data_IF_879903024446
#
_entry.id   IF_879903024446
#
_cell.length_a   1.000
_cell.length_b   1.000
_cell.length_c   1.000
_cell.angle_alpha   90.00
_cell.angle_beta   90.00
_cell.angle_gamma   90.00
#
_symmetry.space_group_name_H-M   'P 1'
#
loop_
_entity.id
_entity.type
_entity.pdbx_description
1 polymer ?
#
# COMPACT_ATOMS: atom_id res chain seq x y z
N UNK A 1 14.05 7.51 -10.90
CA UNK A 1 13.24 6.84 -10.43
C UNK A 1 12.56 7.55 -9.11
N UNK A 2 11.12 7.35 -9.25
CA UNK A 2 10.10 8.16 -8.71
C UNK A 2 9.43 6.89 -7.65
N UNK A 3 10.23 6.79 -6.62
CA UNK A 3 9.71 5.61 -5.57
C UNK A 3 9.20 6.91 -4.37
N UNK A 4 9.17 7.96 -4.28
CA UNK A 4 8.93 8.98 -3.13
C UNK A 4 7.54 9.19 -3.95
N UNK A 5 6.69 8.87 -5.07
CA UNK A 5 5.22 9.57 -5.19
C UNK A 5 4.05 8.38 -4.23
N UNK A 6 4.30 7.19 -4.29
CA UNK A 6 3.74 6.14 -3.89
C UNK A 6 3.22 6.22 -2.13
N UNK A 7 4.39 7.09 -1.37
CA UNK A 7 4.51 7.54 -0.30
C UNK A 7 4.12 8.99 -0.13
N UNK A 8 4.60 9.68 -0.32
CA UNK A 8 3.58 11.04 -0.46
C UNK A 8 2.20 10.96 -0.54
N UNK A 9 1.75 10.34 -1.30
CA UNK A 9 0.32 9.97 -1.44
C UNK A 9 -0.74 9.72 0.09
N UNK A 10 0.45 8.41 0.60
CA UNK A 10 -0.47 7.64 1.73
C UNK A 10 -0.29 9.17 3.01
N UNK A 11 0.66 9.15 2.98
CA UNK A 11 0.68 10.52 4.38
C UNK A 11 0.31 11.74 4.05
N UNK A 12 0.04 12.13 2.74
CA UNK A 12 -1.28 13.16 2.40
C UNK A 12 -2.52 12.34 2.93
N UNK A 13 -3.16 11.11 2.60
CA UNK A 13 -4.37 10.87 2.88
C UNK A 13 -4.43 10.69 4.04
N UNK A 14 -3.23 10.33 4.96
CA UNK A 14 -3.00 10.29 6.69
C UNK A 14 -3.27 11.53 6.85
N UNK A 15 -2.71 12.47 6.78
CA UNK A 15 -2.81 13.89 7.12
C UNK A 15 -4.21 14.48 6.96
N UNK A 16 -4.99 14.49 5.75
CA UNK A 16 -6.20 14.26 5.90
C UNK A 16 -7.67 13.40 6.47
N UNK A 17 -6.82 12.41 6.88
CA UNK A 17 -7.70 11.45 8.01
C UNK A 17 -7.50 12.29 9.46
N UNK A 18 -6.49 12.61 9.69
CA UNK A 18 -6.34 13.30 11.13
C UNK A 18 -6.98 14.57 10.87
N UNK A 19 -7.16 15.32 10.10
CA UNK A 19 -7.57 16.73 10.37
C UNK A 19 -9.16 16.70 9.48
N UNK A 20 -9.41 15.65 9.08
CA UNK A 20 -10.74 15.42 8.47
C UNK A 20 -11.85 16.66 8.90
N UNK A 21 -11.96 17.62 9.63
CA UNK A 21 -13.04 18.35 9.88
C UNK A 21 -12.79 19.85 9.33
N UNK A 22 -11.13 19.68 8.88
CA UNK A 22 -10.92 20.87 7.32
C UNK A 22 -11.28 20.54 6.27
N UNK A 23 -11.80 19.08 5.36
CA UNK A 23 -12.11 18.73 4.50
C UNK A 23 -13.39 18.69 3.65
N UNK A 24 -13.74 18.73 2.86
CA UNK A 24 -15.11 18.29 2.78
C UNK A 24 -15.34 16.70 2.11
N UNK A 25 -16.55 16.26 2.00
CA UNK A 25 -17.00 14.28 2.26
C UNK A 25 -16.73 14.43 0.85
N UNK A 26 -16.37 15.42 -0.36
CA UNK A 26 -15.88 15.49 -1.69
C UNK A 26 -14.55 14.59 -1.80
N UNK A 27 -13.50 15.08 -1.25
CA UNK A 27 -12.14 15.28 -1.22
C UNK A 27 -11.75 13.77 -0.44
N UNK A 28 -12.92 13.56 0.54
CA UNK A 28 -12.33 11.98 1.19
C UNK A 28 -12.57 11.07 0.46
N UNK A 29 -14.19 11.25 -0.29
CA UNK A 29 -13.73 10.48 -1.44
C UNK A 29 -13.09 10.04 -2.57
N UNK A 30 -12.34 11.33 -2.87
CA UNK A 30 -11.96 10.72 -3.89
C UNK A 30 -10.48 10.96 -3.60
N UNK A 31 -9.79 10.49 -1.97
CA UNK A 31 -8.64 10.42 -1.63
C UNK A 31 -8.62 8.99 -1.07
N UNK A 32 -10.12 8.61 -1.19
CA UNK A 32 -10.52 7.54 -0.75
C UNK A 32 -10.43 6.17 -1.57
N UNK A 33 -10.87 6.61 -3.41
CA UNK A 33 -10.62 6.39 -4.07
C UNK A 33 -9.05 5.53 -4.64
N UNK A 34 -8.30 7.15 -4.40
CA UNK A 34 -6.88 6.77 -4.92
C UNK A 34 -6.04 6.12 -3.75
N UNK A 35 -6.63 5.64 -2.48
CA UNK A 35 -6.10 4.71 -1.78
C UNK A 35 -6.81 3.54 -2.23
N UNK A 36 -7.14 3.07 -2.47
CA UNK A 36 -8.04 1.77 -2.96
C UNK A 36 -7.17 1.09 -3.98
N UNK A 37 -7.17 2.12 -5.17
CA UNK A 37 -6.22 2.03 -6.13
C UNK A 37 -4.49 1.58 -5.85
N UNK A 38 -3.83 2.24 -4.68
CA UNK A 38 -2.69 1.97 -4.37
C UNK A 38 -2.61 0.69 -3.69
N UNK A 39 -4.05 0.59 -2.71
CA UNK A 39 -3.79 -0.89 -2.25
C UNK A 39 -3.85 -2.20 -3.09
N UNK A 40 -4.39 -1.95 -4.18
CA UNK A 40 -4.52 -3.15 -5.55
C UNK A 40 -3.17 -3.14 -6.30
N UNK A 41 -2.68 -2.06 -6.22
CA UNK A 41 -1.19 -2.03 -6.93
C UNK A 41 0.12 -2.89 -5.57
N UNK A 42 -0.05 -2.81 -4.93
CA UNK A 42 0.36 -3.06 -3.61
C UNK A 42 -0.24 -4.46 -3.54
N UNK A 43 -0.91 -5.08 -3.88
CA UNK A 43 -1.35 -6.98 -3.84
C UNK A 43 -0.74 -7.27 -5.42
N UNK A 44 -1.07 -6.37 -6.14
CA UNK A 44 -0.59 -7.05 -7.78
C UNK A 44 0.60 -7.30 -7.57
N UNK A 45 1.58 -6.49 -6.81
CA UNK A 45 2.97 -6.64 -7.16
C UNK A 45 3.40 -7.93 -6.08
N UNK A 46 2.58 -8.07 -4.95
CA UNK A 46 2.84 -9.14 -3.82
C UNK A 46 2.73 -10.51 -4.79
N UNK A 47 1.24 -10.48 -5.62
CA UNK A 47 1.08 -11.55 -6.44
C UNK A 47 2.19 -11.89 -7.63
N UNK A 48 2.64 -10.68 -8.26
CA UNK A 48 3.36 -10.66 -8.99
C UNK A 48 5.06 -11.83 -8.58
N UNK A 49 5.26 -11.19 -7.58
CA UNK A 49 6.45 -11.99 -6.79
C UNK A 49 6.00 -13.81 -6.54
N UNK A 50 5.11 -13.68 -6.10
CA UNK A 50 4.82 -15.04 -5.60
C UNK A 50 4.75 -16.04 -6.82
N UNK A 51 4.14 -15.25 -8.53
CA UNK A 51 4.45 -16.22 -9.96
C UNK A 51 5.76 -16.34 -9.78
N UNK A 52 6.39 -15.35 -9.55
CA UNK A 52 8.21 -15.20 -10.16
C UNK A 52 8.50 -16.59 -9.33
N UNK A 53 8.43 -16.37 -7.87
CA UNK A 53 8.97 -17.75 -6.66
C UNK A 53 8.31 -18.94 -7.48
N UNK A 54 6.97 -18.84 -8.11
CA UNK A 54 6.71 -20.45 -8.33
C UNK A 54 7.34 -21.00 -9.99
N UNK A 55 7.76 -19.88 -10.47
CA UNK A 55 8.23 -19.83 -12.04
C UNK A 55 9.25 -20.62 -11.82
N UNK A 56 10.40 -19.88 -10.84
CA UNK A 56 11.73 -20.22 -11.04
C UNK A 56 12.01 -21.38 -9.38
N UNK A 57 10.84 -21.85 -9.25
CA UNK A 57 11.04 -22.89 -7.65
C UNK A 57 12.01 -23.97 -7.82
N UNK A 58 12.32 -24.18 -8.96
CA UNK A 58 13.64 -25.10 -9.63
C UNK A 58 14.95 -24.85 -9.49
N UNK A 59 14.90 -23.71 -10.08
CA UNK A 59 16.43 -22.93 -10.04
C UNK A 59 17.04 -22.58 -8.40
N UNK A 60 17.62 -23.61 -8.06
CA UNK A 60 18.01 -23.42 -6.53
C UNK A 60 19.58 -22.12 -6.65
N UNK A 61 19.90 -21.40 -8.00
CA UNK A 61 20.72 -20.24 -7.87
C UNK A 61 19.80 -19.01 -7.80
N UNK A 62 18.72 -19.34 -7.91
CA UNK A 62 17.90 -17.60 -8.13
C UNK A 62 17.08 -17.54 -6.66
N UNK A 63 17.55 -18.68 -5.41
CA UNK A 63 17.06 -18.78 -4.21
C UNK A 63 17.86 -18.99 -3.24
N UNK A 64 19.36 -17.91 -3.25
CA UNK A 64 19.97 -17.83 -2.66
C UNK A 64 19.60 -17.72 -0.82
N UNK A 65 20.55 -17.22 0.20
CA UNK A 65 19.76 -17.08 1.44
C UNK A 65 19.58 -15.37 1.53
N UNK A 66 20.38 -14.48 0.93
CA UNK A 66 20.30 -13.25 0.55
C UNK A 66 19.01 -12.65 0.19
N UNK A 67 19.13 -13.18 -1.41
CA UNK A 67 18.03 -13.35 -1.68
C UNK A 67 16.71 -13.40 -1.49
N UNK A 68 16.24 -14.55 -0.44
CA UNK A 68 14.96 -14.62 0.21
C UNK A 68 14.64 -13.81 0.92
N UNK A 69 15.77 -13.49 2.15
CA UNK A 69 16.04 -12.38 2.91
C UNK A 69 15.76 -11.54 2.67
N UNK A 70 15.80 -10.45 1.65
CA UNK A 70 15.87 -9.28 1.13
C UNK A 70 14.42 -8.88 0.51
N UNK A 71 13.71 -10.57 -0.23
CA UNK A 71 12.57 -10.68 -0.62
C UNK A 71 11.73 -10.73 0.33
N UNK A 72 11.38 -10.82 1.48
CA UNK A 72 10.99 -11.50 2.63
C UNK A 72 10.35 -9.67 3.47
N UNK A 73 12.03 -8.82 3.59
CA UNK A 73 11.70 -8.09 3.92
C UNK A 73 10.95 -6.89 3.17
N UNK A 74 11.39 -6.66 1.71
CA UNK A 74 10.38 -6.37 0.85
C UNK A 74 9.22 -6.75 0.99
N UNK A 75 8.81 -7.34 0.97
CA UNK A 75 7.19 -7.91 0.81
C UNK A 75 6.71 -7.76 2.54
N UNK A 76 7.21 -8.07 3.52
CA UNK A 76 7.13 -7.27 4.61
C UNK A 76 6.72 -5.66 4.32
N UNK A 77 7.49 -5.41 3.99
CA UNK A 77 7.11 -3.64 4.04
C UNK A 77 6.10 -3.17 2.87
N UNK A 78 5.77 -4.16 1.76
CA UNK A 78 4.49 -3.89 1.26
C UNK A 78 3.37 -3.97 1.95
N UNK A 79 3.03 -5.28 2.79
CA UNK A 79 2.21 -5.23 3.36
C UNK A 79 1.92 -4.31 4.32
N UNK A 80 2.56 -3.97 5.44
CA UNK A 80 2.48 -2.95 6.36
C UNK A 80 1.74 -1.58 5.68
N UNK A 81 2.46 -1.15 4.43
CA UNK A 81 1.75 -0.33 3.28
C UNK A 81 0.67 -0.73 3.57
N UNK A 82 0.28 -1.68 3.12
CA UNK A 82 -1.44 -1.99 3.10
C UNK A 82 -2.47 -1.98 3.57
N UNK A 83 -1.64 -2.40 4.88
CA UNK A 83 -2.74 -2.06 6.52
C UNK A 83 -2.40 -0.89 6.52
N UNK A 84 -1.55 -0.18 6.48
CA UNK A 84 -1.45 1.40 6.91
C UNK A 84 -2.77 2.20 6.13
N UNK A 85 -2.64 2.10 4.81
CA UNK A 85 -3.81 2.28 4.05
C UNK A 85 -5.24 1.64 4.13
N UNK A 86 -5.59 0.34 4.79
CA UNK A 86 -6.48 0.11 5.09
C UNK A 86 -6.87 1.10 6.34
N UNK A 87 -5.97 1.11 7.48
CA UNK A 87 -6.38 2.11 8.76
C UNK A 87 -6.87 3.50 8.25
N UNK A 88 -5.75 4.09 7.36
CA UNK A 88 -6.27 5.67 6.90
C UNK A 88 -7.65 5.77 6.27
N UNK A 89 -8.03 4.65 5.18
CA UNK A 89 -9.45 4.76 4.62
C UNK A 89 -10.63 4.57 6.01
N UNK A 90 -10.74 3.05 6.81
CA UNK A 90 -10.70 3.47 7.83
C UNK A 90 -11.53 4.93 8.52
N UNK A 91 -10.08 5.35 8.56
CA UNK A 91 -10.52 6.86 9.51
C UNK A 91 -11.04 8.44 8.29
N UNK A 92 -10.88 7.84 7.32
CA UNK A 92 -11.60 8.55 6.59
C UNK A 92 -13.06 8.52 6.10
N UNK A 93 -13.56 7.14 6.35
CA UNK A 93 -14.93 6.53 5.91
C UNK A 93 -15.54 7.00 7.26
N UNK A 94 -15.13 7.26 8.40
CA UNK A 94 -15.59 7.69 9.87
C UNK A 94 -15.76 9.19 9.46
N UNK A 95 -14.80 10.36 8.87
CA UNK A 95 -14.76 11.13 8.58
C UNK A 95 -16.26 11.58 7.68
N UNK A 96 -16.43 10.88 6.66
CA UNK A 96 -17.24 11.14 6.04
C UNK A 96 -19.09 10.90 6.47
N UNK A 97 -19.02 9.84 7.36
CA UNK A 97 -19.94 9.47 8.35
C UNK A 97 -20.13 10.69 9.26
N UNK A 98 -19.68 11.24 9.86
CA UNK A 98 -19.85 12.38 10.51
C UNK A 98 -20.53 13.95 10.16
N UNK A 99 -19.60 13.76 8.84
CA UNK A 99 -19.79 15.24 8.10
C UNK A 99 -21.47 15.35 7.40
#
# INVERSE_FOLDING_TARGET
MRYTDLFSGIYEARAMAENRGQHSPKEMLEQLSALDSTQTTLWEFVGAVAMLMNHTSTNRDAWDQDVIQDLGKGLAAVSDAALGIEKTKDMLLKGVANG
#
